data_IF_026687137151
#
_entry.id   IF_026687137151
#
_cell.length_a   1.000
_cell.length_b   1.000
_cell.length_c   1.000
_cell.angle_alpha   90.00
_cell.angle_beta   90.00
_cell.angle_gamma   90.00
#
_symmetry.space_group_name_H-M   'P 1'
#
loop_
_entity.id
_entity.type
_entity.pdbx_description
1 polymer ?
#
# COMPACT_ATOMS: atom_id res chain seq x y z
N UNK A 1 23.81 -25.17 -20.03
CA UNK A 1 23.56 -24.51 -18.39
C UNK A 1 23.24 -23.16 -18.55
N UNK A 2 22.17 -22.98 -17.87
CA UNK A 2 21.84 -21.50 -17.95
C UNK A 2 22.45 -20.68 -16.25
N UNK A 3 23.07 -19.85 -16.26
CA UNK A 3 23.74 -19.10 -14.98
C UNK A 3 22.37 -18.37 -14.33
N UNK A 4 22.61 -18.52 -13.27
CA UNK A 4 21.91 -17.88 -12.35
C UNK A 4 22.31 -16.16 -11.87
N UNK A 5 21.25 -15.29 -12.54
CA UNK A 5 21.53 -14.01 -12.54
C UNK A 5 21.85 -13.14 -11.14
N UNK A 6 22.46 -12.90 -10.62
CA UNK A 6 22.67 -12.49 -9.38
C UNK A 6 23.08 -10.75 -9.18
N UNK A 7 22.83 -9.86 -8.11
CA UNK A 7 23.21 -8.56 -8.29
C UNK A 7 24.66 -8.59 -8.07
N UNK A 8 26.02 -7.55 -7.91
CA UNK A 8 26.80 -7.34 -8.10
C UNK A 8 27.51 -7.69 -6.85
N UNK A 9 26.31 -6.74 -5.64
CA UNK A 9 26.67 -6.88 -3.93
C UNK A 9 26.48 -8.68 -3.81
N UNK A 10 25.70 -9.74 -4.07
CA UNK A 10 25.71 -10.61 -3.98
C UNK A 10 26.66 -11.33 -4.53
N UNK A 11 27.08 -11.44 -5.64
CA UNK A 11 28.44 -11.88 -5.99
C UNK A 11 29.42 -11.47 -5.41
N UNK A 12 29.47 -10.20 -4.89
CA UNK A 12 31.08 -9.83 -4.45
C UNK A 12 30.49 -10.65 -2.43
N UNK A 13 29.33 -10.46 -2.04
CA UNK A 13 29.43 -11.56 -0.62
C UNK A 13 29.71 -12.85 -0.79
N UNK A 14 29.49 -13.33 -2.08
CA UNK A 14 29.27 -15.13 -2.23
C UNK A 14 31.14 -15.06 -2.71
N UNK A 15 31.58 -14.30 -3.49
CA UNK A 15 33.06 -14.75 -3.74
C UNK A 15 33.64 -14.67 -2.41
N UNK A 16 33.26 -13.50 -1.28
CA UNK A 16 33.75 -13.61 -0.09
C UNK A 16 33.73 -14.47 0.72
N UNK A 17 32.46 -14.87 0.67
CA UNK A 17 32.47 -16.14 1.39
C UNK A 17 32.54 -17.45 0.56
N UNK A 18 33.05 -17.55 0.24
CA UNK A 18 33.53 -18.86 -0.84
C UNK A 18 35.29 -18.72 -0.65
N UNK A 19 36.08 -17.38 -0.05
CA UNK A 19 37.06 -17.42 0.13
C UNK A 19 37.39 -18.04 1.62
N UNK A 20 36.40 -17.18 2.51
CA UNK A 20 36.34 -17.83 3.82
C UNK A 20 36.23 -19.44 4.22
N UNK A 21 35.26 -19.65 3.39
CA UNK A 21 34.80 -21.43 3.55
C UNK A 21 36.45 -22.16 3.06
N UNK A 22 37.01 -21.09 1.78
CA UNK A 22 38.28 -22.26 1.68
C UNK A 22 39.46 -22.54 2.34
N UNK A 23 39.39 -20.91 3.53
CA UNK A 23 40.34 -20.77 4.32
C UNK A 23 40.42 -21.46 5.31
N UNK A 24 39.03 -21.95 6.15
CA UNK A 24 38.47 -23.25 6.91
C UNK A 24 38.55 -24.45 6.52
N UNK A 25 39.33 -25.16 4.77
CA UNK A 25 39.26 -25.94 4.51
C UNK A 25 37.93 -26.53 4.57
N UNK A 26 36.64 -26.04 4.55
CA UNK A 26 35.73 -26.76 4.47
C UNK A 26 35.09 -26.98 3.18
N UNK A 27 36.12 -26.47 1.75
CA UNK A 27 36.00 -26.31 0.18
C UNK A 27 37.66 -26.11 -0.67
N UNK A 28 37.64 -27.30 -1.52
CA UNK A 28 38.30 -27.28 -2.08
C UNK A 28 38.30 -26.33 -3.47
N UNK A 29 39.39 -25.37 -3.62
CA UNK A 29 39.85 -24.73 -4.57
C UNK A 29 39.09 -24.80 -5.83
N UNK A 30 38.75 -25.75 -6.19
CA UNK A 30 38.18 -26.54 -7.12
C UNK A 30 36.54 -26.50 -7.66
N UNK A 31 35.73 -26.65 -6.08
CA UNK A 31 35.03 -26.66 -5.95
C UNK A 31 34.41 -24.85 -5.65
N UNK A 32 35.14 -24.11 -5.31
CA UNK A 32 34.86 -22.74 -5.67
C UNK A 32 34.88 -21.99 -6.57
N UNK A 33 35.82 -22.58 -7.35
CA UNK A 33 35.40 -22.05 -8.76
C UNK A 33 34.34 -22.48 -9.69
N UNK A 34 34.17 -24.21 -9.22
CA UNK A 34 32.91 -24.25 -9.85
C UNK A 34 31.60 -23.56 -9.38
N UNK A 35 31.26 -23.37 -8.43
CA UNK A 35 30.14 -22.56 -7.59
C UNK A 35 30.28 -21.76 -8.69
N UNK A 36 31.58 -20.48 -8.30
CA UNK A 36 31.19 -18.95 -9.27
C UNK A 36 30.88 -19.23 -10.34
N UNK A 37 31.34 -20.47 -11.39
CA UNK A 37 31.06 -20.72 -12.50
C UNK A 37 29.70 -20.43 -12.93
N UNK A 38 28.41 -20.81 -11.85
CA UNK A 38 27.24 -20.77 -12.12
C UNK A 38 26.28 -19.69 -12.39
N UNK A 39 27.21 -18.67 -11.66
CA UNK A 39 26.41 -17.56 -11.27
C UNK A 39 27.17 -16.36 -12.95
N UNK A 40 25.84 -15.53 -12.60
CA UNK A 40 26.58 -14.04 -13.83
C UNK A 40 25.78 -12.92 -13.14
N UNK A 41 26.94 -11.67 -13.05
CA UNK A 41 26.51 -10.65 -12.52
C UNK A 41 25.59 -9.91 -13.65
N UNK A 42 24.94 -9.62 -13.18
CA UNK A 42 23.41 -8.88 -13.56
C UNK A 42 24.09 -7.26 -13.94
N UNK A 43 24.87 -7.20 -15.01
CA UNK A 43 24.93 -5.71 -14.96
C UNK A 43 23.68 -4.94 -16.03
N UNK A 44 23.82 -3.25 -15.59
CA UNK A 44 22.99 -2.77 -16.32
C UNK A 44 23.93 -2.18 -17.00
N UNK A 45 23.35 -2.60 -18.21
CA UNK A 45 24.54 -1.40 -19.49
C UNK A 45 24.87 -0.23 -19.03
N UNK A 46 25.67 0.55 -18.99
CA UNK A 46 26.16 1.69 -19.53
C UNK A 46 25.24 2.66 -20.39
N UNK A 47 24.98 1.78 -21.68
CA UNK A 47 24.12 1.90 -22.34
C UNK A 47 22.86 2.42 -22.00
N UNK A 48 22.30 1.45 -21.15
CA UNK A 48 21.01 1.62 -20.45
C UNK A 48 20.53 2.51 -19.84
N UNK A 49 21.31 3.13 -19.10
CA UNK A 49 21.81 4.85 -18.36
C UNK A 49 21.82 5.58 -18.99
N UNK A 50 22.99 5.60 -20.24
CA UNK A 50 22.71 6.59 -20.75
C UNK A 50 21.36 6.91 -22.08
N UNK A 51 21.18 5.74 -21.35
CA UNK A 51 19.46 5.85 -22.65
C UNK A 51 18.74 6.18 -22.14
N UNK A 52 18.33 5.65 -20.59
CA UNK A 52 17.70 6.54 -19.62
C UNK A 52 17.34 8.38 -19.54
N UNK A 53 18.72 8.58 -19.43
CA UNK A 53 19.18 9.98 -19.31
C UNK A 53 19.21 10.80 -20.47
N UNK A 54 19.32 10.11 -21.65
CA UNK A 54 18.70 10.51 -23.40
C UNK A 54 17.52 10.82 -23.31
N UNK A 55 16.76 9.98 -23.19
CA UNK A 55 15.07 9.88 -23.02
C UNK A 55 14.54 10.47 -21.99
N UNK A 56 15.14 10.91 -20.80
CA UNK A 56 14.74 11.95 -20.11
C UNK A 56 15.13 13.35 -20.41
N UNK A 57 16.07 13.83 -20.97
CA UNK A 57 16.23 15.20 -21.45
C UNK A 57 15.51 15.10 -22.89
N UNK A 58 15.41 14.66 -23.62
CA UNK A 58 14.54 14.54 -24.82
C UNK A 58 13.14 14.74 -24.47
N UNK A 59 12.45 14.15 -23.29
CA UNK A 59 11.76 14.25 -22.65
C UNK A 59 11.09 15.42 -21.50
N UNK A 60 12.04 15.95 -21.64
CA UNK A 60 12.04 17.29 -20.55
C UNK A 60 12.02 18.87 -21.80
N UNK A 61 12.81 18.25 -22.72
CA UNK A 61 13.26 19.20 -24.13
C UNK A 61 11.67 19.07 -24.69
N UNK A 62 10.91 18.27 -24.65
CA UNK A 62 9.41 18.34 -25.45
C UNK A 62 8.66 18.87 -24.89
N UNK A 63 9.17 18.75 -23.26
CA UNK A 63 7.63 19.34 -22.23
C UNK A 63 8.36 20.81 -22.13
N UNK A 64 9.29 21.41 -22.23
CA UNK A 64 9.78 22.87 -21.85
C UNK A 64 9.10 23.46 -23.59
N UNK A 65 9.51 22.85 -24.75
CA UNK A 65 8.87 23.22 -26.29
C UNK A 65 7.68 23.30 -25.81
N UNK A 66 6.97 22.42 -25.47
CA UNK A 66 5.52 21.90 -25.36
C UNK A 66 4.92 23.49 -24.49
N UNK A 67 5.29 23.71 -23.46
CA UNK A 67 5.24 24.69 -22.51
C UNK A 67 5.53 26.16 -22.69
N UNK A 68 6.63 26.23 -23.41
CA UNK A 68 6.91 27.59 -24.25
C UNK A 68 6.03 27.97 -25.15
N UNK A 69 5.44 27.04 -25.97
CA UNK A 69 4.65 27.91 -27.50
C UNK A 69 3.23 27.36 -26.47
N UNK A 70 2.89 26.77 -25.32
CA UNK A 70 1.71 26.71 -24.42
C UNK A 70 0.91 27.68 -24.53
N UNK A 71 1.34 29.40 -24.37
CA UNK A 71 0.69 30.44 -24.20
C UNK A 71 -0.24 30.96 -25.79
N UNK A 72 0.36 30.76 -26.67
CA UNK A 72 0.31 31.36 -27.88
C UNK A 72 -0.65 30.32 -28.82
N UNK A 73 -0.81 29.00 -28.05
CA UNK A 73 -1.53 28.22 -28.55
C UNK A 73 -3.09 28.62 -28.16
N UNK A 74 -4.52 28.10 -29.50
CA UNK A 74 -5.31 28.58 -29.24
C UNK A 74 -5.92 27.12 -28.50
N UNK A 75 -6.78 27.42 -27.80
CA UNK A 75 -7.64 26.10 -27.00
C UNK A 75 -8.09 24.89 -27.96
N UNK A 76 -8.50 24.75 -29.47
CA UNK A 76 -8.76 23.40 -29.82
C UNK A 76 -7.47 23.10 -30.05
N UNK A 77 -6.65 23.78 -30.26
CA UNK A 77 -5.33 23.31 -31.04
C UNK A 77 -4.66 22.84 -29.76
N UNK A 78 -4.64 23.20 -28.41
CA UNK A 78 -4.36 22.41 -26.99
C UNK A 78 -4.93 21.27 -27.19
N UNK A 79 -6.42 20.52 -27.03
CA UNK A 79 -7.43 20.24 -27.24
C UNK A 79 -6.73 18.89 -28.25
N UNK A 80 -6.40 19.18 -29.42
CA UNK A 80 -6.21 18.21 -30.26
C UNK A 80 -4.63 17.65 -29.62
N UNK A 81 -4.04 18.13 -29.17
CA UNK A 81 -2.11 18.09 -29.12
C UNK A 81 -2.36 17.01 -27.79
N UNK A 82 -3.14 17.30 -26.86
CA UNK A 82 -3.90 16.13 -25.76
C UNK A 82 -4.22 14.94 -26.12
N UNK A 83 -5.30 14.93 -26.81
CA UNK A 83 -5.71 13.87 -27.86
C UNK A 83 -4.64 13.19 -28.42
N UNK A 84 -4.39 13.66 -29.44
CA UNK A 84 -3.03 13.13 -30.51
C UNK A 84 -2.09 12.35 -29.58
N UNK A 85 -1.31 12.65 -28.47
CA UNK A 85 -0.99 12.38 -27.99
C UNK A 85 -1.18 11.24 -26.64
N UNK A 86 -2.61 11.24 -25.83
CA UNK A 86 -2.59 9.96 -25.80
C UNK A 86 -3.42 8.76 -26.77
N UNK A 87 -3.69 9.17 -28.04
CA UNK A 87 -3.63 7.96 -28.70
C UNK A 87 -2.31 7.93 -29.55
N UNK A 88 -1.54 8.14 -30.03
CA UNK A 88 -0.31 8.16 -30.36
C UNK A 88 0.52 6.97 -29.76
N UNK A 89 0.77 7.13 -27.77
CA UNK A 89 1.04 6.92 -26.45
C UNK A 89 0.73 5.41 -26.74
N UNK A 90 -0.93 5.16 -27.35
CA UNK A 90 -1.14 3.92 -26.58
C UNK A 90 -1.34 2.87 -27.56
N UNK A 91 -1.43 3.65 -29.00
CA UNK A 91 -1.58 2.85 -30.53
C UNK A 91 -0.11 2.07 -30.43
N UNK A 92 0.75 3.01 -29.95
CA UNK A 92 2.31 2.68 -30.24
C UNK A 92 2.99 2.00 -29.45
N UNK A 93 1.69 1.35 -27.86
CA UNK A 93 2.06 0.42 -27.01
C UNK A 93 1.54 -0.68 -27.18
N UNK A 94 0.18 -0.78 -27.88
CA UNK A 94 -0.51 -1.76 -28.78
C UNK A 94 0.08 -2.28 -29.88
N UNK A 95 1.19 -1.37 -30.75
CA UNK A 95 1.89 -2.00 -31.87
C UNK A 95 3.03 -2.70 -31.70
N UNK A 96 3.97 -2.40 -30.26
CA UNK A 96 4.58 -2.75 -29.55
C UNK A 96 4.91 -3.78 -29.04
N UNK A 97 3.04 -4.28 -28.30
CA UNK A 97 3.25 -5.67 -27.50
C UNK A 97 3.80 -6.75 -28.04
N UNK A 98 3.70 -7.15 -29.54
CA UNK A 98 4.16 -8.35 -29.55
C UNK A 98 5.41 -8.81 -29.69
N UNK A 99 6.55 -7.81 -29.45
CA UNK A 99 8.20 -7.21 -29.80
C UNK A 99 8.39 -7.24 -28.48
N UNK A 100 8.19 -6.68 -27.80
CA UNK A 100 8.67 -5.75 -26.72
C UNK A 100 7.79 -5.85 -25.71
N UNK A 101 7.09 -6.25 -24.69
CA UNK A 101 5.93 -6.60 -23.76
C UNK A 101 6.35 -5.29 -22.52
N UNK A 102 7.67 -5.34 -22.52
CA UNK A 102 7.96 -4.79 -21.08
C UNK A 102 7.79 -2.92 -21.79
N UNK A 103 8.63 -2.77 -23.48
CA UNK A 103 8.20 -1.23 -23.44
C UNK A 103 6.94 -1.01 -23.66
N UNK A 104 5.88 -1.71 -24.46
CA UNK A 104 4.73 -1.60 -24.59
C UNK A 104 3.83 -1.03 -23.07
N UNK A 105 3.68 -2.24 -21.58
CA UNK A 105 3.77 -1.77 -20.44
C UNK A 105 3.89 -0.32 -20.13
N UNK A 106 5.57 0.02 -20.81
CA UNK A 106 6.01 1.52 -20.08
C UNK A 106 4.95 2.51 -21.32
N UNK A 107 4.78 1.96 -22.12
CA UNK A 107 4.37 3.04 -23.18
C UNK A 107 2.70 3.08 -22.67
N UNK A 108 1.85 1.94 -22.14
CA UNK A 108 0.36 2.51 -21.40
C UNK A 108 0.70 3.61 -20.13
N UNK A 109 1.90 2.97 -19.30
CA UNK A 109 1.75 3.86 -17.93
C UNK A 109 2.13 5.16 -18.11
N UNK A 110 2.65 5.47 -19.79
CA UNK A 110 3.32 6.60 -20.06
C UNK A 110 1.68 7.34 -20.71
N UNK A 111 0.77 6.50 -20.91
CA UNK A 111 -0.38 7.06 -21.45
C UNK A 111 -1.60 7.03 -20.16
N UNK A 112 -1.35 6.88 -19.20
CA UNK A 112 -2.20 6.72 -17.92
C UNK A 112 -1.65 8.29 -17.40
N UNK A 113 -0.43 8.59 -17.58
CA UNK A 113 0.19 9.98 -16.82
C UNK A 113 -0.61 10.89 -17.44
N UNK A 114 -0.48 10.75 -19.29
CA UNK A 114 -0.75 11.57 -20.25
C UNK A 114 -2.16 12.03 -20.05
N UNK A 115 -2.75 10.86 -19.49
CA UNK A 115 -4.56 10.99 -19.21
C UNK A 115 -4.45 12.03 -18.81
N UNK A 116 -4.02 11.87 -16.90
CA UNK A 116 -4.42 12.45 -15.70
C UNK A 116 -4.20 13.92 -16.27
N UNK A 117 -2.93 14.07 -16.75
CA UNK A 117 -2.42 15.64 -17.09
C UNK A 117 -3.24 16.14 -18.12
N UNK A 118 -3.66 15.52 -19.12
CA UNK A 118 -4.97 16.06 -20.28
C UNK A 118 -6.02 16.11 -19.21
N UNK A 119 -6.43 15.85 -18.18
CA UNK A 119 -7.59 15.94 -17.14
C UNK A 119 -7.42 17.42 -16.76
N UNK A 120 -6.48 17.59 -16.10
CA UNK A 120 -6.33 18.93 -15.16
C UNK A 120 -5.80 20.03 -16.41
N UNK A 121 -5.01 19.69 -17.71
CA UNK A 121 -4.98 20.66 -18.41
C UNK A 121 -6.13 21.31 -19.15
N UNK A 122 -7.30 20.62 -19.36
CA UNK A 122 -8.55 20.56 -19.93
C UNK A 122 -9.21 21.49 -19.12
N UNK A 123 -9.18 21.54 -17.69
CA UNK A 123 -9.88 21.89 -16.56
C UNK A 123 -9.25 23.59 -16.24
N UNK A 124 -8.18 23.62 -16.53
CA UNK A 124 -7.43 24.80 -16.22
C UNK A 124 -7.70 25.68 -17.73
N UNK A 125 -7.45 24.86 -18.65
CA UNK A 125 -7.91 25.92 -20.35
C UNK A 125 -9.49 26.34 -20.08
N UNK A 126 -10.45 25.37 -20.04
CA UNK A 126 -11.85 25.45 -19.73
C UNK A 126 -12.24 26.27 -18.45
N UNK A 127 -11.18 27.34 -17.75
CA UNK A 127 -11.72 27.18 -16.11
C UNK A 127 -13.08 26.27 -15.41
N UNK A 128 -12.81 25.16 -15.54
CA UNK A 128 -14.05 24.42 -15.13
C UNK A 128 -13.64 24.18 -13.99
N UNK A 129 -14.48 25.27 -12.94
CA UNK A 129 -14.77 24.60 -11.27
C UNK A 129 -15.09 23.56 -11.04
N UNK A 130 -14.74 22.46 -12.07
CA UNK A 130 -14.78 20.44 -11.16
C UNK A 130 -13.59 20.91 -10.05
N UNK A 131 -14.53 20.05 -9.04
CA UNK A 131 -14.19 20.20 -7.93
C UNK A 131 -12.77 19.19 -8.03
N UNK A 132 -11.43 19.67 -7.33
CA UNK A 132 -10.69 19.18 -8.01
C UNK A 132 -10.18 17.96 -7.86
N UNK A 133 -10.77 17.12 -6.96
CA UNK A 133 -10.88 15.71 -6.51
C UNK A 133 -12.12 15.03 -7.84
N UNK A 134 -12.53 15.35 -8.79
CA UNK A 134 -13.90 14.73 -9.58
C UNK A 134 -12.49 14.12 -10.58
N UNK A 135 -11.65 15.25 -10.78
CA UNK A 135 -10.29 14.95 -11.71
C UNK A 135 -9.52 13.79 -11.78
N UNK A 136 -9.58 13.33 -10.15
CA UNK A 136 -8.78 11.80 -9.86
C UNK A 136 -10.01 10.90 -10.15
N UNK A 137 -11.15 10.88 -10.29
CA UNK A 137 -12.28 9.85 -10.15
C UNK A 137 -11.97 9.71 -11.96
N UNK A 138 -12.24 11.00 -12.92
CA UNK A 138 -11.95 10.65 -13.97
C UNK A 138 -10.92 9.93 -14.29
N UNK A 139 -9.74 9.87 -13.26
CA UNK A 139 -8.29 9.37 -14.01
C UNK A 139 -8.36 8.49 -13.49
N UNK A 140 -9.41 7.68 -12.38
CA UNK A 140 -9.21 6.20 -11.88
C UNK A 140 -9.74 5.18 -12.97
N UNK A 141 -11.02 6.08 -13.86
CA UNK A 141 -11.59 5.36 -14.60
C UNK A 141 -11.07 4.87 -15.89
N UNK A 142 -10.28 5.79 -16.41
CA UNK A 142 -9.50 5.30 -17.37
C UNK A 142 -8.22 4.31 -16.92
N UNK A 143 -7.73 4.56 -15.55
CA UNK A 143 -6.87 3.45 -15.40
C UNK A 143 -7.16 2.09 -15.04
N UNK A 144 -8.84 2.21 -14.56
CA UNK A 144 -9.24 0.82 -14.25
C UNK A 144 -9.18 -0.21 -15.90
N UNK A 145 -10.14 0.92 -16.69
CA UNK A 145 -10.19 0.15 -18.16
C UNK A 145 -8.42 -0.45 -18.68
N UNK A 146 -7.54 0.38 -18.47
CA UNK A 146 -6.41 0.28 -18.72
C UNK A 146 -5.66 -1.40 -18.50
N UNK A 147 -5.76 -0.80 -16.62
CA UNK A 147 -5.40 -2.04 -15.35
C UNK A 147 -6.19 -3.13 -16.03
N UNK A 148 -7.37 -3.35 -16.74
CA UNK A 148 -7.72 -4.45 -16.47
C UNK A 148 -7.42 -5.12 -17.80
N UNK A 149 -7.23 -4.24 -19.16
CA UNK A 149 -6.82 -4.90 -20.86
C UNK A 149 -5.56 -5.53 -20.40
N UNK A 150 -4.74 -4.94 -19.25
CA UNK A 150 -3.01 -5.13 -19.54
C UNK A 150 -2.99 -6.63 -17.98
N UNK A 151 -4.33 -6.50 -17.45
CA UNK A 151 -3.90 -7.77 -16.46
C UNK A 151 -3.11 -7.31 -15.46
N UNK A 152 -2.50 -6.37 -15.40
CA UNK A 152 -1.37 -5.25 -14.43
C UNK A 152 -1.51 -5.10 -13.45
N UNK A 153 -1.48 -4.93 -12.36
CA UNK A 153 -1.72 -5.22 -10.65
C UNK A 153 -0.78 -4.04 -10.26
N UNK A 154 0.16 -3.35 -11.34
CA UNK A 154 0.60 -1.77 -10.68
C UNK A 154 -0.16 -0.36 -11.43
N UNK A 155 -0.94 -1.10 -12.35
CA UNK A 155 -1.83 -0.36 -12.80
C UNK A 155 -2.82 -0.30 -11.79
N UNK A 156 -3.52 -1.20 -11.53
CA UNK A 156 -4.97 -1.04 -10.20
C UNK A 156 -4.44 -0.87 -8.92
N UNK A 157 -3.13 -0.88 -8.75
CA UNK A 157 -2.88 -0.18 -7.44
C UNK A 157 -2.61 1.27 -7.32
N UNK A 158 -2.45 1.76 -8.03
CA UNK A 158 -2.50 3.08 -8.98
C UNK A 158 -4.03 3.79 -8.98
N UNK A 159 -5.08 3.04 -9.74
CA UNK A 159 -6.04 3.20 -9.53
C UNK A 159 -6.92 3.54 -8.16
N UNK A 160 -6.00 2.26 -7.29
CA UNK A 160 -6.64 2.45 -5.48
C UNK A 160 -6.24 3.69 -4.95
N UNK A 161 -4.66 4.49 -5.49
CA UNK A 161 -4.12 5.54 -4.84
C UNK A 161 -5.09 6.79 -5.56
N UNK A 162 -5.15 7.07 -6.83
CA UNK A 162 -6.38 7.63 -7.50
C UNK A 162 -7.32 7.91 -6.80
N UNK A 163 -8.00 6.72 -6.15
CA UNK A 163 -9.67 7.18 -5.43
C UNK A 163 -9.78 7.15 -4.15
N UNK A 164 -8.38 6.81 -3.24
CA UNK A 164 -7.90 7.33 -2.08
C UNK A 164 -7.93 8.74 -2.34
N UNK A 165 -7.34 9.79 -3.23
CA UNK A 165 -7.18 10.87 -3.29
C UNK A 165 -8.72 11.56 -3.00
N UNK A 166 -9.34 10.99 -4.58
CA UNK A 166 -10.74 11.11 -4.96
C UNK A 166 -11.83 11.22 -3.37
N UNK A 167 -11.90 10.15 -2.66
CA UNK A 167 -12.77 10.11 -1.54
C UNK A 167 -12.04 11.20 -0.59
N UNK A 168 -11.08 11.14 -0.12
CA UNK A 168 -10.65 11.92 0.89
C UNK A 168 -10.51 13.55 0.53
N UNK A 169 -10.60 13.57 -0.53
CA UNK A 169 -10.48 15.47 -1.14
C UNK A 169 -11.80 15.09 -1.14
N UNK A 170 -12.70 14.87 -1.65
CA UNK A 170 -14.62 15.19 -1.48
C UNK A 170 -14.74 15.25 0.17
N UNK A 171 -14.42 14.58 0.89
CA UNK A 171 -14.76 14.65 2.26
C UNK A 171 -14.03 15.67 3.00
N UNK A 172 -13.04 16.21 3.19
CA UNK A 172 -12.00 17.13 3.59
C UNK A 172 -11.80 18.39 3.79
N UNK A 173 -11.73 18.44 1.84
CA UNK A 173 -11.42 20.03 0.82
C UNK A 173 -12.79 20.05 0.21
N UNK A 174 -13.93 19.53 0.08
CA UNK A 174 -15.46 20.02 -1.09
C UNK A 174 -16.48 19.78 0.60
N UNK A 175 -16.99 20.77 0.85
CA UNK A 175 -17.89 20.74 2.07
C UNK A 175 -19.37 20.20 1.14
N UNK A 176 -19.49 20.05 0.49
CA UNK A 176 -21.04 19.95 -0.60
C UNK A 176 -21.01 18.58 -1.34
N UNK A 177 -20.30 17.98 -1.54
CA UNK A 177 -20.31 16.82 -2.42
C UNK A 177 -19.51 15.81 -1.72
N UNK A 178 -20.58 14.53 -1.95
CA UNK A 178 -20.60 13.55 -1.45
C UNK A 178 -19.79 12.73 -2.18
N UNK A 179 -18.83 11.70 -2.66
CA UNK A 179 -18.13 10.83 -3.12
C UNK A 179 -18.98 9.52 -3.81
N UNK A 180 -20.34 9.85 -4.11
CA UNK A 180 -21.39 8.68 -4.31
C UNK A 180 -20.75 7.50 -5.19
N UNK A 181 -20.10 7.99 -6.10
CA UNK A 181 -19.11 7.28 -7.09
C UNK A 181 -18.57 6.46 -6.59
N UNK A 182 -17.84 6.40 -5.37
CA UNK A 182 -17.22 5.05 -4.92
C UNK A 182 -18.19 3.88 -4.06
N UNK A 183 -19.34 3.89 -4.30
CA UNK A 183 -20.36 2.89 -3.99
C UNK A 183 -20.31 1.72 -5.40
N UNK A 184 -20.23 2.58 -6.62
CA UNK A 184 -20.37 1.74 -7.64
C UNK A 184 -18.50 1.19 -7.77
N UNK A 185 -17.53 2.21 -7.35
CA UNK A 185 -16.37 1.73 -8.39
C UNK A 185 -16.00 0.46 -7.02
N UNK A 186 -16.48 0.51 -5.51
CA UNK A 186 -15.41 -0.52 -4.69
C UNK A 186 -15.85 -1.47 -5.01
N UNK A 187 -16.90 -2.46 -5.26
CA UNK A 187 -17.98 -2.95 -5.56
C UNK A 187 -17.30 -3.62 -6.94
N UNK A 188 -16.97 -2.97 -8.04
CA UNK A 188 -16.00 -3.13 -9.06
C UNK A 188 -14.90 -3.48 -8.95
N UNK A 189 -13.99 -3.26 -8.08
CA UNK A 189 -12.99 -3.94 -7.28
C UNK A 189 -12.94 -5.27 -7.24
N UNK A 190 -13.46 -5.07 -6.24
CA UNK A 190 -13.86 -6.30 -6.05
C UNK A 190 -13.93 -7.26 -6.75
N UNK A 191 -14.96 -7.30 -7.79
CA UNK A 191 -15.03 -8.21 -9.02
C UNK A 191 -13.58 -8.10 -9.79
N UNK A 192 -12.86 -7.33 -10.05
CA UNK A 192 -11.61 -7.42 -10.81
C UNK A 192 -10.49 -8.26 -10.04
N UNK A 193 -10.69 -8.00 -8.04
CA UNK A 193 -10.05 -8.59 -7.61
C UNK A 193 -9.98 -10.46 -7.92
N UNK A 194 -10.96 -11.12 -8.28
CA UNK A 194 -11.53 -12.01 -8.55
C UNK A 194 -10.81 -12.54 -9.59
N UNK A 195 -11.03 -11.69 -10.71
CA UNK A 195 -10.07 -12.10 -11.80
C UNK A 195 -8.66 -12.24 -12.06
N UNK A 196 -7.97 -11.44 -10.91
CA UNK A 196 -6.52 -11.74 -10.53
C UNK A 196 -6.28 -12.45 -9.44
N UNK A 197 -6.98 -13.25 -9.45
CA UNK A 197 -6.67 -14.64 -8.20
C UNK A 197 -5.65 -13.82 -6.55
N UNK A 198 -6.64 -12.62 -6.36
CA UNK A 198 -6.22 -11.89 -5.07
C UNK A 198 -4.68 -11.57 -4.77
N UNK A 199 -4.07 -10.66 -5.52
CA UNK A 199 -2.59 -10.50 -5.10
C UNK A 199 -2.65 -9.82 -3.66
N UNK A 200 -1.66 -10.68 -3.05
CA UNK A 200 -2.08 -9.52 -1.41
C UNK A 200 -1.89 -8.41 -1.38
N UNK A 201 -0.91 -7.50 -1.98
CA UNK A 201 -0.82 -6.19 -2.35
C UNK A 201 -1.90 -5.24 -2.57
N UNK A 202 -2.28 -5.89 -3.83
CA UNK A 202 -3.72 -4.82 -4.30
C UNK A 202 -5.02 -5.63 -3.24
N UNK A 203 -4.90 -6.59 -2.63
CA UNK A 203 -6.11 -6.69 -1.76
C UNK A 203 -6.17 -5.94 -0.85
N UNK A 204 -4.96 -5.85 0.17
CA UNK A 204 -4.88 -4.98 0.60
C UNK A 204 -5.13 -4.03 0.95
N UNK A 205 -5.14 -2.86 -0.75
CA UNK A 205 -5.17 -1.35 -0.81
C UNK A 205 -6.57 -1.42 -0.56
N UNK A 206 -7.57 -2.85 -1.15
CA UNK A 206 -8.62 -2.20 -1.80
C UNK A 206 -9.90 -2.40 -0.73
N UNK A 207 -9.21 -3.57 0.21
CA UNK A 207 -9.77 -3.10 1.77
C UNK A 207 -9.47 -2.30 2.60
N UNK A 208 -8.09 -1.92 2.20
CA UNK A 208 -8.01 -0.32 3.20
C UNK A 208 -8.94 0.72 2.69
N UNK A 209 -9.29 0.97 1.52
CA UNK A 209 -10.15 2.20 0.44
C UNK A 209 -11.58 1.71 1.08
N UNK A 210 -11.48 0.40 0.99
CA UNK A 210 -13.40 -0.49 2.05
C UNK A 210 -13.17 0.49 3.31
N UNK A 211 -12.71 0.66 4.25
CA UNK A 211 -11.81 0.79 5.37
C UNK A 211 -12.04 2.75 5.62
N UNK A 212 -11.28 2.59 5.04
CA UNK A 212 -11.42 4.37 4.69
C UNK A 212 -12.23 4.96 4.31
N UNK A 213 -13.64 4.47 3.26
CA UNK A 213 -14.89 4.97 2.77
C UNK A 213 -15.58 4.57 3.74
N UNK A 214 -15.41 3.31 4.96
CA UNK A 214 -16.91 3.19 6.19
C UNK A 214 -16.55 4.44 7.28
N UNK A 215 -14.92 4.65 6.95
CA UNK A 215 -14.67 5.58 8.21
C UNK A 215 -15.15 6.76 8.18
N UNK A 216 -14.72 7.18 6.90
CA UNK A 216 -15.52 8.74 6.33
C UNK A 216 -17.07 8.82 6.45
N UNK A 217 -17.93 7.39 6.46
CA UNK A 217 -19.07 7.71 5.95
C UNK A 217 -19.41 7.73 7.95
N UNK A 218 -18.70 7.11 8.80
CA UNK A 218 -19.13 7.14 9.88
C UNK A 218 -19.05 8.63 10.50
N UNK A 219 -17.99 9.58 9.93
CA UNK A 219 -17.43 10.82 10.44
C UNK A 219 -17.99 11.89 9.95
N UNK A 220 -18.96 11.44 8.80
CA UNK A 220 -19.82 12.05 8.75
C UNK A 220 -21.30 12.49 9.08
N UNK A 221 -21.79 11.37 8.99
CA UNK A 221 -23.40 10.97 9.50
C UNK A 221 -23.03 10.66 11.52
N UNK A 222 -22.16 10.32 11.40
CA UNK A 222 -22.70 9.93 13.34
C UNK A 222 -22.55 11.25 14.08
N UNK A 223 -21.91 12.42 14.00
CA UNK A 223 -22.16 13.77 14.56
C UNK A 223 -23.50 14.51 14.23
N UNK A 224 -24.03 14.04 12.87
CA UNK A 224 -25.37 14.81 12.48
C UNK A 224 -26.22 13.68 13.68
N UNK A 225 -26.10 12.73 13.98
CA UNK A 225 -27.06 12.05 14.53
C UNK A 225 -26.93 12.25 16.44
N UNK A 226 -25.52 11.83 17.07
CA UNK A 226 -25.62 12.10 17.90
C UNK A 226 -23.96 12.93 18.22
N UNK A 227 -24.00 14.38 18.24
CA UNK A 227 -22.91 15.37 18.61
C UNK A 227 -22.16 15.11 19.51
N UNK A 228 -22.76 15.07 20.83
CA UNK A 228 -21.99 14.88 22.17
C UNK A 228 -21.25 13.55 22.16
N UNK A 229 -21.52 12.49 21.62
CA UNK A 229 -20.42 10.82 21.77
C UNK A 229 -20.41 10.76 20.64
N UNK A 230 -20.00 11.47 19.72
CA UNK A 230 -19.47 10.56 18.39
C UNK A 230 -18.52 10.04 18.14
N UNK A 231 -17.42 10.64 18.34
CA UNK A 231 -15.89 9.35 18.82
C UNK A 231 -16.00 8.49 19.44
N UNK A 232 -17.61 8.02 20.19
CA UNK A 232 -17.86 6.93 21.47
C UNK A 232 -18.01 6.15 20.37
N UNK A 233 -19.09 6.67 19.51
CA UNK A 233 -20.14 5.59 18.60
C UNK A 233 -19.28 4.98 17.36
N UNK A 234 -18.30 6.45 16.82
CA UNK A 234 -17.84 5.83 15.93
C UNK A 234 -16.40 4.61 16.06
N UNK A 235 -15.69 5.14 17.35
CA UNK A 235 -14.94 3.89 17.53
C UNK A 235 -15.44 2.53 18.04
N UNK A 236 -16.48 2.91 18.32
CA UNK A 236 -17.51 1.52 18.80
C UNK A 236 -17.91 0.57 18.01
N UNK A 237 -18.41 1.21 16.38
CA UNK A 237 -18.66 0.42 14.94
C UNK A 237 -17.53 -0.29 14.61
N UNK A 238 -16.26 0.80 14.73
CA UNK A 238 -15.53 0.66 14.04
C UNK A 238 -14.33 -0.59 14.84
N UNK A 239 -14.63 -0.72 15.62
CA UNK A 239 -14.00 -2.20 16.84
C UNK A 239 -14.88 -2.95 16.27
N UNK A 240 -15.97 -3.19 16.56
CA UNK A 240 -17.23 -4.18 15.49
C UNK A 240 -17.04 -4.64 14.50
N UNK A 241 -16.60 -3.95 13.61
CA UNK A 241 -15.85 -3.86 12.09
C UNK A 241 -14.63 -4.72 11.84
N UNK A 242 -14.07 -4.59 12.68
CA UNK A 242 -12.50 -4.99 13.37
C UNK A 242 -12.75 -6.33 13.55
N UNK A 243 -13.55 -6.90 14.25
CA UNK A 243 -13.63 -7.86 14.97
C UNK A 243 -14.43 -9.37 14.05
N UNK A 244 -15.96 -8.42 13.14
CA UNK A 244 -16.11 -9.16 12.24
C UNK A 244 -14.86 -9.40 11.06
N UNK A 245 -14.14 -9.08 10.68
CA UNK A 245 -13.31 -8.57 9.38
C UNK A 245 -12.00 -9.74 9.51
N UNK A 246 -12.22 -10.56 10.98
CA UNK A 246 -11.31 -11.16 11.49
C UNK A 246 -12.10 -12.89 11.23
N UNK A 247 -13.58 -12.87 11.44
CA UNK A 247 -14.39 -13.93 10.99
C UNK A 247 -15.15 -14.38 9.93
N UNK A 248 -14.70 -13.16 9.23
CA UNK A 248 -15.81 -13.25 7.67
C UNK A 248 -14.96 -14.73 6.45
N UNK A 249 -15.92 -15.12 6.49
CA UNK A 249 -14.92 -16.42 5.35
C UNK A 249 -14.82 -15.66 4.10
N UNK A 250 -13.30 -15.62 3.77
CA UNK A 250 -12.93 -15.48 2.58
C UNK A 250 -12.11 -16.32 1.86
N UNK A 251 -11.59 -16.11 0.42
CA UNK A 251 -10.49 -17.04 -0.09
C UNK A 251 -8.91 -16.80 0.60
N UNK A 252 -8.42 -17.81 0.27
CA UNK A 252 -7.23 -18.21 1.50
C UNK A 252 -5.97 -16.89 1.29
N UNK A 253 -6.38 -16.28 0.10
CA UNK A 253 -4.87 -15.21 0.06
C UNK A 253 -5.37 -14.02 0.57
N UNK A 254 -7.01 -13.65 0.22
CA UNK A 254 -7.75 -12.34 0.58
C UNK A 254 -7.90 -12.72 2.44
N UNK A 255 -8.53 -14.24 2.92
CA UNK A 255 -8.04 -14.04 4.09
C UNK A 255 -7.20 -13.64 5.27
N UNK A 256 -6.04 -13.94 4.87
CA UNK A 256 -4.55 -13.33 5.52
C UNK A 256 -4.87 -12.15 5.61
N UNK A 257 -4.74 -11.39 4.67
CA UNK A 257 -5.09 -9.80 4.32
C UNK A 257 -5.98 -9.14 5.49
N UNK A 258 -7.31 -9.35 5.09
CA UNK A 258 -8.44 -9.02 5.80
C UNK A 258 -8.25 -9.16 7.38
N UNK A 259 -7.52 -10.39 7.30
CA UNK A 259 -7.53 -10.62 9.35
C UNK A 259 -6.46 -9.67 9.77
N UNK A 260 -5.11 -9.44 9.07
CA UNK A 260 -4.03 -8.70 9.67
C UNK A 260 -4.75 -7.24 9.55
N UNK A 261 -5.42 -6.52 8.78
CA UNK A 261 -6.49 -5.22 8.59
C UNK A 261 -7.56 -5.40 10.33
N UNK A 262 -8.32 -6.19 10.00
CA UNK A 262 -9.46 -6.77 11.23
C UNK A 262 -8.63 -6.64 12.57
N UNK A 263 -7.73 -7.25 12.73
CA UNK A 263 -7.18 -7.02 14.16
C UNK A 263 -5.90 -5.53 14.31
N UNK A 264 -5.35 -5.09 13.03
CA UNK A 264 -4.99 -3.79 13.49
C UNK A 264 -6.21 -2.74 13.36
N UNK A 265 -7.65 -2.56 12.99
CA UNK A 265 -8.97 -1.88 12.69
C UNK A 265 -9.08 -2.03 14.54
N UNK A 266 -9.68 -3.08 14.79
CA UNK A 266 -10.40 -3.23 16.51
C UNK A 266 -9.16 -2.62 17.62
N UNK A 267 -7.94 -3.14 17.32
CA UNK A 267 -6.42 -2.79 18.00
C UNK A 267 -6.43 -1.39 18.02
N UNK A 268 -6.54 -0.60 17.38
CA UNK A 268 -6.87 0.98 17.19
C UNK A 268 -7.97 1.64 17.83
N UNK A 269 -9.28 0.98 17.85
CA UNK A 269 -10.18 1.09 18.19
C UNK A 269 -10.26 1.07 19.45
N UNK A 270 -10.12 -0.21 19.52
CA UNK A 270 -9.89 -0.37 21.14
C UNK A 270 -8.99 0.51 22.27
N UNK A 271 -7.91 1.07 22.08
CA UNK A 271 -7.03 1.94 22.56
C UNK A 271 -7.81 3.16 22.38
N UNK A 272 -8.51 3.90 21.61
CA UNK A 272 -9.56 4.83 21.82
C UNK A 272 -10.63 4.52 22.79
N UNK A 273 -11.28 3.75 22.57
CA UNK A 273 -12.49 3.28 23.74
C UNK A 273 -11.91 3.07 24.65
N UNK A 274 -10.51 2.80 25.12
CA UNK A 274 -10.24 3.13 26.47
C UNK A 274 -9.89 4.04 27.23
N UNK A 275 -10.12 5.15 26.44
CA UNK A 275 -9.83 6.83 27.34
C UNK A 275 -11.31 7.13 27.86
N UNK A 276 -12.36 6.26 26.79
CA UNK A 276 -14.09 6.44 27.38
C UNK A 276 -14.21 5.53 28.41
N UNK A 277 -14.15 4.36 28.15
CA UNK A 277 -15.15 3.25 29.18
C UNK A 277 -14.04 2.88 30.40
N UNK A 278 -12.72 3.66 30.36
CA UNK A 278 -11.76 3.23 31.59
C UNK A 278 -11.23 1.74 31.84
N UNK A 279 -10.74 1.16 33.18
CA UNK A 279 -10.29 -0.05 33.10
C UNK A 279 -11.05 -1.05 32.73
N UNK A 280 -12.49 -1.32 33.08
CA UNK A 280 -13.39 -2.25 32.75
C UNK A 280 -12.83 -2.98 31.13
N UNK A 281 -13.22 -1.91 29.99
CA UNK A 281 -13.22 -2.30 29.10
C UNK A 281 -11.96 -3.16 29.03
N UNK A 282 -11.04 -2.49 29.36
CA UNK A 282 -9.36 -3.05 28.57
C UNK A 282 -9.31 -4.29 29.19
N UNK A 283 -9.70 -4.45 30.63
CA UNK A 283 -9.48 -5.64 31.50
C UNK A 283 -10.30 -6.89 30.47
N UNK A 284 -11.67 -6.60 30.33
CA UNK A 284 -12.27 -7.41 29.31
C UNK A 284 -11.79 -7.68 27.73
N UNK A 285 -10.65 -6.39 26.67
CA UNK A 285 -10.23 -6.31 25.60
C UNK A 285 -8.92 -7.03 25.91
N UNK A 286 -8.69 -7.54 27.28
CA UNK A 286 -7.12 -8.03 27.69
C UNK A 286 -7.15 -9.87 27.14
N UNK A 287 -8.61 -9.80 28.03
CA UNK A 287 -8.84 -11.34 28.13
C UNK A 287 -9.56 -11.62 26.39
N UNK A 288 -10.16 -10.63 25.82
CA UNK A 288 -10.38 -10.93 24.40
C UNK A 288 -9.19 -11.06 23.53
N UNK A 289 -7.70 -10.34 23.72
CA UNK A 289 -6.55 -10.25 23.06
C UNK A 289 -5.85 -11.77 23.88
N UNK A 290 -6.09 -12.32 24.84
CA UNK A 290 -5.59 -13.60 25.13
C UNK A 290 -5.98 -14.80 24.26
N UNK A 291 -7.80 -14.88 24.22
CA UNK A 291 -8.14 -15.48 23.71
C UNK A 291 -7.49 -15.81 21.87
N UNK A 292 -7.43 -14.36 21.51
CA UNK A 292 -6.66 -14.44 20.00
C UNK A 292 -5.45 -14.82 19.70
N UNK A 293 -4.32 -15.07 21.07
CA UNK A 293 -3.59 -15.22 20.74
C UNK A 293 -3.52 -16.44 21.09
N UNK A 294 -4.20 -17.14 22.05
CA UNK A 294 -4.32 -18.86 21.85
C UNK A 294 -5.18 -19.55 20.58
N UNK A 295 -5.91 -18.97 20.03
CA UNK A 295 -6.25 -19.09 18.79
C UNK A 295 -5.12 -18.79 17.52
N UNK A 296 -3.65 -17.91 17.91
CA UNK A 296 -2.80 -18.19 16.98
C UNK A 296 -2.39 -16.70 16.59
N UNK A 297 -3.20 -15.90 16.61
CA UNK A 297 -3.15 -14.21 15.85
C UNK A 297 -1.47 -13.89 16.88
N UNK A 298 -0.91 -13.62 15.83
CA UNK A 298 0.78 -12.99 16.51
C UNK A 298 -0.04 -10.96 16.59
N UNK A 299 -0.56 -10.53 15.80
CA UNK A 299 -0.90 -9.23 15.85
C UNK A 299 -1.37 -8.30 17.18
N UNK A 300 -2.57 -9.34 17.86
CA UNK A 300 -2.86 -9.39 19.18
C UNK A 300 -1.82 -9.31 20.31
N UNK A 301 -0.61 -9.85 19.87
CA UNK A 301 0.64 -9.70 21.28
C UNK A 301 0.89 -8.10 20.90
N UNK A 302 0.91 -7.21 19.60
CA UNK A 302 1.31 -6.15 19.47
C UNK A 302 0.33 -5.14 19.79
N UNK A 303 -0.81 -5.26 20.03
CA UNK A 303 -2.06 -5.15 20.53
C UNK A 303 -1.86 -4.91 21.97
N UNK A 304 -1.74 -6.16 22.79
CA UNK A 304 -1.62 -6.27 24.14
C UNK A 304 -0.48 -5.40 24.18
N UNK A 305 0.96 -5.37 23.91
CA UNK A 305 2.16 -4.33 24.27
C UNK A 305 1.49 -2.84 24.02
N UNK A 306 0.72 -2.30 23.14
CA UNK A 306 0.76 -1.14 22.61
C UNK A 306 -0.91 -0.87 23.97
N UNK A 307 -1.40 -1.87 24.19
CA UNK A 307 -2.29 -1.59 25.34
C UNK A 307 -1.84 -1.17 26.73
N UNK A 308 -1.02 -1.98 27.27
CA UNK A 308 0.24 -1.73 28.40
C UNK A 308 0.40 -0.48 28.41
N UNK A 309 1.22 -0.32 27.30
CA UNK A 309 2.63 0.76 27.16
C UNK A 309 0.95 1.80 27.13
N UNK A 310 0.32 2.23 26.97
CA UNK A 310 -0.82 3.11 26.75
C UNK A 310 -0.87 3.44 28.58
N UNK A 311 -1.60 2.37 29.17
CA UNK A 311 -1.26 2.55 30.77
C UNK A 311 -0.61 2.95 31.48
N UNK A 312 0.85 2.53 31.16
CA UNK A 312 2.06 2.73 31.63
C UNK A 312 1.66 4.64 31.05
N UNK A 313 2.44 5.11 29.92
CA UNK A 313 2.14 6.31 29.67
C UNK A 313 1.28 7.06 30.56
N UNK A 314 -0.05 6.65 30.83
CA UNK A 314 -0.82 7.40 32.01
C UNK A 314 -0.27 7.39 33.34
N UNK A 315 0.72 6.56 33.60
CA UNK A 315 1.58 6.13 35.17
C UNK A 315 2.48 7.17 34.90
N UNK A 316 3.19 7.54 33.88
CA UNK A 316 4.17 8.40 34.09
C UNK A 316 4.36 9.57 34.84
N UNK A 317 3.12 10.45 34.81
CA UNK A 317 2.71 11.42 35.74
C UNK A 317 2.68 11.07 37.15
N UNK A 318 2.31 10.23 37.40
CA UNK A 318 2.60 10.05 38.54
C UNK A 318 3.76 8.97 39.70
N UNK A 319 4.94 8.30 38.46
CA UNK A 319 5.55 7.71 38.91
C UNK A 319 7.17 8.67 39.03
N UNK A 320 7.89 8.27 39.96
CA UNK A 320 9.34 8.43 39.94
C UNK A 320 10.55 8.35 38.47
N UNK A 321 10.71 8.55 37.88
CA UNK A 321 11.54 8.47 36.13
C UNK A 321 12.09 6.84 36.73
N UNK A 322 12.96 6.75 37.75
CA UNK A 322 13.69 5.54 37.86
C UNK A 322 12.26 4.34 38.13
N UNK A 323 11.34 4.36 39.00
CA UNK A 323 10.34 3.31 38.88
C UNK A 323 9.43 3.20 37.33
N UNK A 324 9.37 4.21 36.59
CA UNK A 324 9.18 4.07 35.04
C UNK A 324 10.03 2.85 34.56
N UNK A 325 11.40 3.06 34.12
CA UNK A 325 12.00 2.75 32.98
C UNK A 325 12.45 0.72 33.84
N UNK A 326 12.18 0.58 35.18
CA UNK A 326 12.34 -0.50 35.95
C UNK A 326 10.92 -1.63 35.21
N UNK A 327 9.75 -0.62 35.52
CA UNK A 327 8.60 -1.68 35.75
C UNK A 327 8.69 -1.59 33.84
N UNK A 328 9.13 -0.63 32.95
CA UNK A 328 9.10 -0.66 32.23
C UNK A 328 9.70 -2.14 31.45
N UNK A 329 11.72 -2.28 31.67
CA UNK A 329 12.22 -3.22 31.78
C UNK A 329 11.38 -4.60 32.15
N UNK A 330 10.89 -4.55 33.14
CA UNK A 330 10.16 -5.91 33.81
C UNK A 330 9.24 -6.33 32.56
N UNK A 331 7.81 -5.42 31.98
CA UNK A 331 7.21 -5.57 31.08
C UNK A 331 7.75 -6.96 29.51
N UNK A 332 8.31 -5.60 29.20
CA UNK A 332 9.92 -6.23 28.02
C UNK A 332 10.30 -7.49 28.26
N UNK A 333 11.27 -7.95 29.30
CA UNK A 333 11.44 -9.26 29.88
C UNK A 333 10.69 -10.08 29.58
N UNK A 334 9.82 -10.06 30.46
CA UNK A 334 8.32 -10.94 30.25
C UNK A 334 7.57 -11.53 29.29
N UNK A 335 7.50 -9.95 28.38
CA UNK A 335 6.87 -10.37 26.81
C UNK A 335 7.96 -11.65 25.89
N UNK A 336 9.37 -10.97 26.49
CA UNK A 336 10.42 -12.19 25.84
C UNK A 336 10.65 -13.46 26.06
N UNK A 337 10.59 -13.26 27.02
CA UNK A 337 10.36 -15.01 27.60
C UNK A 337 8.91 -15.70 26.86
N UNK A 338 8.25 -14.47 27.62
CA UNK A 338 6.25 -15.46 26.51
C UNK A 338 6.39 -15.66 25.27
N UNK A 339 6.95 -15.16 23.91
CA UNK A 339 7.36 -15.17 23.07
C UNK A 339 8.45 -16.26 22.63
N UNK A 340 9.33 -16.50 23.65
CA UNK A 340 10.51 -17.94 23.10
C UNK A 340 9.41 -19.38 23.40
N UNK A 341 8.70 -19.06 24.49
CA UNK A 341 7.92 -20.12 24.91
C UNK A 341 6.87 -20.51 23.81
N UNK A 342 6.51 -19.64 23.46
CA UNK A 342 4.88 -19.78 22.26
C UNK A 342 5.56 -20.20 20.71
N UNK A 343 6.90 -19.57 21.20
CA UNK A 343 7.91 -19.91 19.70
C UNK A 343 7.94 -21.59 19.53
N UNK A 344 8.77 -21.99 20.70
CA UNK A 344 9.10 -23.60 21.20
C UNK A 344 7.80 -24.49 21.15
N UNK A 345 6.39 -24.40 21.77
CA UNK A 345 5.58 -24.64 21.36
C UNK A 345 5.18 -25.15 19.88
N UNK A 346 5.32 -24.39 18.90
CA UNK A 346 4.93 -23.65 17.60
C UNK A 346 5.82 -24.88 16.73
N UNK A 347 6.43 -25.31 17.08
CA UNK A 347 7.65 -26.55 16.09
C UNK A 347 8.66 -25.58 15.83
N UNK A 348 9.72 -25.39 16.32
CA UNK A 348 10.61 -24.42 15.26
C UNK A 348 11.64 -25.48 14.90
N UNK A 349 10.65 -25.89 13.39
CA UNK A 349 11.81 -26.27 12.21
C UNK A 349 12.01 -25.19 11.72
N UNK A 350 12.76 -24.23 11.78
CA UNK A 350 13.31 -23.22 10.76
C UNK A 350 14.12 -24.49 9.58
#
# INVERSE_FOLDING_TARGET
>A
MNKRQITKKQYDFLEHELKYLKKEQFIEEKESDRILSIYQVKNVPFITVLAAIGALLIGLGVLMFVASNWMYLTKPVKLVIIILLLILVNTAGVFVSKEFPKTARSLHYIGILVFGAGIFLIEQMFNISINFNNSFLLWAIGTIIIGWYLKDTAVLLFTTILLFIYINGSMFLDEKSYPLAILLFLPSLYVLLRGFSYPVTLTFFINALSINTFVLFLLEFVPKLSPDHSATIISGILFIMGIFLIYIPLPLRAERVTRIQGHILHGITAIILTFDFGLWFSLFYFIFLLYLIQKGSLTSIVIICALIFRYYLNSLEFLPTSFTFIIGGIILLGFGFFFEKQRKKRGGNY
#
